data_IF_564160112644
#
_entry.id   IF_564160112644
#
_cell.length_a   1.000
_cell.length_b   1.000
_cell.length_c   1.000
_cell.angle_alpha   90.00
_cell.angle_beta   90.00
_cell.angle_gamma   90.00
#
_symmetry.space_group_name_H-M   'P 1'
#
loop_
_entity.id
_entity.type
_entity.pdbx_description
1 polymer ?
#
# COMPACT_ATOMS: atom_id res chain seq x y z
N UNK A 1 -7.60 6.83 12.77
CA UNK A 1 -5.79 6.72 12.12
C UNK A 1 -6.74 6.63 10.38
N UNK A 2 -6.30 7.60 9.55
CA UNK A 2 -6.38 7.54 8.24
C UNK A 2 -5.69 6.13 7.12
N UNK A 3 -6.16 6.06 6.00
CA UNK A 3 -5.23 5.53 4.76
C UNK A 3 -4.07 5.88 5.17
N UNK A 4 -3.94 7.18 4.58
CA UNK A 4 -2.54 7.81 4.43
C UNK A 4 -1.71 7.74 5.29
N UNK A 5 -1.97 7.77 6.75
CA UNK A 5 -1.36 7.60 8.47
C UNK A 5 -0.49 6.07 8.34
N UNK A 6 -1.65 5.43 8.20
CA UNK A 6 -0.86 3.75 7.60
C UNK A 6 0.11 3.47 6.97
N UNK A 7 -0.16 3.91 5.35
CA UNK A 7 0.67 4.23 4.07
C UNK A 7 2.05 4.71 4.78
N UNK A 8 2.10 5.51 5.56
CA UNK A 8 3.56 6.16 5.92
C UNK A 8 4.12 5.60 6.88
N UNK A 9 3.55 5.06 7.79
CA UNK A 9 3.71 4.44 8.92
C UNK A 9 4.29 2.71 8.69
N UNK A 10 3.62 2.27 7.84
CA UNK A 10 4.55 0.81 7.23
C UNK A 10 5.40 1.36 6.02
N UNK A 11 5.54 2.73 5.95
CA UNK A 11 6.91 2.65 4.85
C UNK A 11 8.01 3.03 5.75
N UNK A 12 8.00 3.89 6.88
CA UNK A 12 9.67 4.20 7.55
C UNK A 12 9.76 2.85 8.07
N UNK A 13 8.91 2.08 8.90
CA UNK A 13 9.27 1.05 9.89
C UNK A 13 9.78 -0.24 9.36
N UNK A 14 9.56 -0.30 8.16
CA UNK A 14 9.49 -1.15 7.46
C UNK A 14 11.26 -2.01 6.37
N UNK A 15 12.48 -0.57 6.31
CA UNK A 15 13.28 -0.48 5.42
C UNK A 15 14.40 -0.94 6.76
N UNK A 16 14.61 -1.08 8.03
CA UNK A 16 15.31 -1.12 8.86
C UNK A 16 15.00 -2.59 9.34
N UNK A 17 16.72 -3.04 9.93
CA UNK A 17 16.98 -4.22 10.82
C UNK A 17 16.50 -6.24 9.47
N UNK A 18 17.63 -6.42 9.18
CA UNK A 18 17.73 -7.91 9.49
C UNK A 18 18.88 -8.54 8.99
N UNK A 19 19.34 -9.05 10.32
CA UNK A 19 20.11 -10.03 10.48
C UNK A 19 19.51 -11.62 10.84
N UNK A 20 19.58 -12.68 10.59
CA UNK A 20 20.65 -13.43 8.95
C UNK A 20 20.27 -14.56 8.50
N UNK A 21 20.85 -15.12 8.15
CA UNK A 21 20.31 -16.53 7.74
C UNK A 21 19.81 -16.50 5.98
N UNK A 22 20.40 -16.69 5.07
CA UNK A 22 20.69 -16.83 3.40
C UNK A 22 19.44 -16.78 2.74
N UNK A 23 18.93 -18.46 3.30
CA UNK A 23 17.75 -18.99 2.11
C UNK A 23 16.80 -18.54 2.40
N UNK A 24 16.15 -17.18 3.46
CA UNK A 24 14.87 -16.93 3.84
C UNK A 24 15.04 -15.33 3.29
N UNK A 25 16.25 -14.88 3.70
CA UNK A 25 16.61 -13.42 2.46
C UNK A 25 15.93 -12.88 0.96
N UNK A 26 16.21 -14.52 0.36
CA UNK A 26 15.74 -14.70 -1.38
C UNK A 26 14.15 -14.59 -1.09
N UNK A 27 13.18 -15.38 -0.30
CA UNK A 27 11.96 -15.06 -0.15
C UNK A 27 11.47 -13.51 0.58
N UNK A 28 12.33 -12.89 1.95
CA UNK A 28 11.96 -11.50 2.12
C UNK A 28 12.41 -10.65 1.49
N UNK A 29 13.06 -10.64 0.60
CA UNK A 29 13.51 -9.98 -0.22
C UNK A 29 12.76 -9.91 -1.21
N UNK A 30 12.12 -10.89 -2.02
CA UNK A 30 10.73 -11.14 -3.15
C UNK A 30 9.84 -10.24 -2.56
N UNK A 31 9.17 -10.29 -1.27
CA UNK A 31 8.03 -9.62 -0.04
C UNK A 31 8.46 -8.27 -0.34
N UNK A 32 9.44 -7.98 -0.09
CA UNK A 32 9.97 -6.19 0.08
C UNK A 32 9.60 -6.17 -1.96
N UNK A 33 10.32 -7.13 -2.57
CA UNK A 33 10.01 -5.97 -3.86
C UNK A 33 8.41 -5.82 -4.14
N UNK A 34 7.59 -6.94 -3.76
CA UNK A 34 6.45 -7.04 -3.95
C UNK A 34 5.30 -6.15 -3.40
N UNK A 35 6.02 -5.63 -1.99
CA UNK A 35 5.30 -4.55 -1.30
C UNK A 35 5.94 -3.00 -1.76
N UNK A 36 7.04 -3.18 -2.37
CA UNK A 36 7.50 -1.61 -3.22
C UNK A 36 6.58 -1.12 -4.41
N UNK A 37 6.04 -2.72 -5.21
CA UNK A 37 5.40 -2.65 -6.56
C UNK A 37 4.41 -2.00 -6.17
N UNK A 38 3.35 -3.03 -5.04
CA UNK A 38 1.65 -2.19 -4.28
C UNK A 38 1.78 -1.16 -3.65
N UNK A 39 2.92 -0.63 -3.22
CA UNK A 39 2.98 0.75 -2.50
C UNK A 39 3.29 1.85 -3.81
N UNK A 40 3.89 1.36 -5.35
CA UNK A 40 3.64 2.62 -5.76
C UNK A 40 2.28 2.34 -7.06
N UNK A 41 1.79 1.42 -7.02
CA UNK A 41 0.57 1.20 -7.66
C UNK A 41 -0.47 1.77 -7.01
N UNK A 42 -0.59 2.08 -5.28
CA UNK A 42 -1.47 2.63 -4.66
C UNK A 42 -1.34 4.12 -4.94
N UNK A 43 -0.26 4.82 -4.69
CA UNK A 43 0.36 5.98 -4.56
C UNK A 43 -0.05 6.23 -6.52
N UNK A 44 0.20 5.86 -7.36
CA UNK A 44 -0.54 6.15 -8.59
C UNK A 44 -1.43 6.08 -8.66
N UNK A 45 -2.82 5.47 -8.09
CA UNK A 45 -3.81 5.24 -8.01
C UNK A 45 -4.49 6.72 -7.55
N UNK A 46 -3.52 6.81 -6.44
CA UNK A 46 -4.22 8.16 -5.39
C UNK A 46 -3.76 9.06 -5.89
N UNK A 47 -3.28 9.48 -6.62
CA UNK A 47 -2.32 10.72 -7.46
C UNK A 47 -3.83 10.63 -8.88
N UNK A 48 -3.74 9.62 -9.02
CA UNK A 48 -5.14 9.90 -9.94
C UNK A 48 -6.74 9.84 -10.03
N UNK A 49 -6.85 9.27 -8.87
CA UNK A 49 -8.01 9.96 -7.63
C UNK A 49 -7.96 11.38 -7.37
N UNK A 50 -7.20 11.84 -7.09
CA UNK A 50 -6.57 13.35 -6.31
C UNK A 50 -7.12 14.42 -7.60
N UNK A 51 -6.14 13.96 -9.19
CA UNK A 51 -6.51 14.37 -10.39
C UNK A 51 -7.88 14.50 -11.03
N UNK A 52 -8.53 13.60 -10.62
CA UNK A 52 -9.86 13.76 -11.22
C UNK A 52 -11.01 14.31 -10.46
N UNK A 53 -10.51 14.87 -8.93
CA UNK A 53 -11.57 15.68 -7.89
C UNK A 53 -10.92 16.89 -8.29
N UNK A 54 -9.86 17.04 -8.28
CA UNK A 54 -9.27 18.36 -8.48
C UNK A 54 -10.29 19.11 -9.90
N UNK A 55 -9.89 18.04 -10.80
CA UNK A 55 -10.49 18.80 -12.36
C UNK A 55 -11.74 19.07 -12.68
N UNK A 56 -12.70 18.21 -11.90
CA UNK A 56 -14.21 18.47 -11.55
C UNK A 56 -14.64 19.68 -10.55
N UNK A 57 -13.68 19.92 -9.94
CA UNK A 57 -13.40 21.43 -8.70
C UNK A 57 -13.24 22.32 -9.84
N UNK A 58 -12.43 21.96 -10.65
CA UNK A 58 -11.56 23.39 -11.47
C UNK A 58 -12.88 23.64 -12.64
N UNK A 59 -13.45 22.37 -12.97
CA UNK A 59 -14.49 22.48 -13.93
C UNK A 59 -16.27 23.00 -13.57
N UNK A 60 -15.94 23.05 -12.22
CA UNK A 60 -16.77 23.21 -11.48
C UNK A 60 -18.14 22.43 -11.43
N UNK A 61 -17.85 21.20 -11.69
CA UNK A 61 -18.69 20.24 -11.83
C UNK A 61 -18.57 19.40 -10.98
N UNK A 62 -19.78 18.96 -10.43
CA UNK A 62 -20.22 17.96 -9.07
C UNK A 62 -20.03 16.76 -9.71
N UNK A 63 -19.16 15.70 -8.68
CA UNK A 63 -18.44 14.92 -9.10
C UNK A 63 -19.49 13.93 -7.91
N UNK A 64 -20.00 12.85 -8.71
CA UNK A 64 -20.71 11.89 -8.24
C UNK A 64 -19.72 10.68 -7.97
N UNK A 65 -19.98 10.30 -6.77
CA UNK A 65 -18.53 8.94 -5.89
C UNK A 65 -18.73 7.80 -6.43
N UNK A 66 -20.82 7.62 -6.80
CA UNK A 66 -21.30 6.61 -7.40
C UNK A 66 -21.80 6.78 -8.65
N UNK A 67 -21.73 7.47 -9.17
CA UNK A 67 -22.79 7.16 -10.82
C UNK A 67 -20.67 7.24 -11.59
N UNK A 68 -19.42 8.49 -11.41
CA UNK A 68 -18.55 8.54 -11.90
C UNK A 68 -17.46 7.08 -11.87
N UNK A 69 -18.10 6.47 -13.11
CA UNK A 69 -17.05 4.97 -13.19
C UNK A 69 -15.99 5.29 -13.11
N UNK A 70 -15.01 5.87 -13.08
CA UNK A 70 -13.48 6.09 -13.48
C UNK A 70 -13.40 6.20 -11.44
N UNK A 71 -14.33 7.18 -11.21
CA UNK A 71 -13.78 7.01 -9.79
C UNK A 71 -13.96 5.94 -9.12
N UNK A 72 -15.54 5.22 -9.34
CA UNK A 72 -15.64 4.26 -8.85
C UNK A 72 -14.30 3.22 -8.98
N UNK A 73 -14.08 2.71 -10.00
CA UNK A 73 -12.65 1.69 -10.79
C UNK A 73 -11.55 2.23 -9.85
N UNK A 74 -11.28 3.76 -9.32
CA UNK A 74 -9.95 3.66 -8.60
C UNK A 74 -10.31 3.68 -7.29
N UNK A 75 -11.39 4.05 -6.36
CA UNK A 75 -11.87 3.62 -5.32
C UNK A 75 -11.97 1.77 -5.28
N UNK A 76 -12.30 1.40 -5.90
CA UNK A 76 -12.09 0.04 -6.00
C UNK A 76 -10.77 -1.03 -5.90
N UNK A 77 -10.11 -0.62 -6.92
CA UNK A 77 -8.41 -0.72 -7.02
C UNK A 77 -7.57 0.09 -5.72
N UNK A 78 -7.79 1.07 -5.26
CA UNK A 78 -7.64 1.48 -3.71
C UNK A 78 -7.97 0.61 -2.52
N UNK A 79 -9.01 0.02 -2.71
CA UNK A 79 -9.60 -0.79 -1.91
C UNK A 79 -8.83 -2.15 -1.67
N UNK A 80 -8.06 -2.59 -3.17
CA UNK A 80 -7.93 -3.77 -3.42
C UNK A 80 -6.91 -3.97 -2.84
N UNK A 81 -5.53 -3.19 -3.14
CA UNK A 81 -4.64 -2.84 -3.02
C UNK A 81 -3.98 -2.42 -1.45
N UNK A 82 -4.51 -1.67 -0.68
CA UNK A 82 -4.71 -1.61 0.85
C UNK A 82 -4.79 -2.93 1.73
N UNK A 83 -5.93 -3.91 0.70
CA UNK A 83 -6.06 -5.07 1.41
C UNK A 83 -5.11 -5.60 1.16
N UNK A 84 -4.46 -5.42 -0.12
CA UNK A 84 -3.19 -6.70 -0.26
C UNK A 84 -2.06 -6.53 0.46
N UNK A 85 -1.54 -4.98 0.44
CA UNK A 85 -0.44 -4.24 1.52
C UNK A 85 -0.96 -4.92 3.07
N UNK A 86 -1.82 -4.91 3.58
CA UNK A 86 -2.09 -5.10 4.39
C UNK A 86 -2.07 -6.92 4.83
N UNK A 87 -1.95 -7.63 3.93
CA UNK A 87 -1.92 -9.04 4.06
C UNK A 87 -0.46 -9.77 3.83
N UNK A 88 0.55 -8.78 3.17
CA UNK A 88 1.55 -9.30 2.75
C UNK A 88 2.31 -8.84 3.78
N UNK A 89 2.20 -7.44 4.94
CA UNK A 89 2.19 -6.97 6.44
C UNK A 89 2.13 -8.03 7.20
N UNK A 90 1.52 -8.72 7.25
CA UNK A 90 0.74 -9.80 8.25
C UNK A 90 1.81 -10.66 7.79
N UNK A 91 2.00 -11.41 6.91
CA UNK A 91 3.13 -12.49 6.47
C UNK A 91 4.11 -12.13 6.55
N UNK A 92 5.01 -10.94 6.31
CA UNK A 92 6.18 -10.17 7.06
C UNK A 92 6.13 -10.31 8.30
N UNK A 93 5.21 -9.70 9.25
CA UNK A 93 5.16 -10.04 10.97
C UNK A 93 4.96 -11.51 11.08
N UNK A 94 4.44 -12.56 10.61
CA UNK A 94 4.53 -13.98 10.78
C UNK A 94 5.48 -14.43 10.58
N UNK A 95 6.35 -14.46 9.27
CA UNK A 95 7.74 -14.64 9.24
C UNK A 95 9.14 -14.02 10.24
N UNK A 96 8.93 -12.77 10.70
CA UNK A 96 9.64 -12.31 11.64
C UNK A 96 9.37 -12.80 13.06
N UNK A 97 8.16 -13.10 13.65
CA UNK A 97 8.06 -13.93 14.14
C UNK A 97 8.06 -15.47 14.44
N UNK A 98 8.21 -15.65 13.68
CA UNK A 98 8.25 -17.34 13.51
C UNK A 98 10.01 -17.41 13.89
N UNK A 99 10.99 -16.13 13.34
CA UNK A 99 12.52 -17.08 13.76
C UNK A 99 12.99 -15.98 14.65
N UNK A 100 12.39 -15.89 15.59
CA UNK A 100 13.02 -14.82 16.33
C UNK A 100 14.08 -13.69 16.40
N UNK A 101 13.48 -12.96 15.07
CA UNK A 101 13.37 -11.40 14.58
C UNK A 101 12.87 -10.68 15.34
N UNK A 102 13.38 -9.53 15.78
CA UNK A 102 12.94 -8.10 16.45
C UNK A 102 12.05 -7.68 15.68
N UNK A 103 11.01 -7.75 16.65
CA UNK A 103 9.99 -7.24 15.93
C UNK A 103 9.55 -5.49 17.05
N UNK A 104 10.04 -5.02 16.45
CA UNK A 104 9.47 -2.87 16.35
C UNK A 104 7.82 -2.76 15.51
#
# INVERSE_FOLDING_TARGET
>A
MTLWENLKKGLVDGLHTATDKTTEYTKIGRIKIDLLGLKKELEEKLVELGGRVYQAYDEKKEISLTSDMKIKQLLTRISELDQELKNYQKELKRIKENNGLEID
#
